data_IF_134858103728
#
_entry.id   IF_134858103728
#
_cell.length_a   1.000
_cell.length_b   1.000
_cell.length_c   1.000
_cell.angle_alpha   90.00
_cell.angle_beta   90.00
_cell.angle_gamma   90.00
#
_symmetry.space_group_name_H-M   'P 1'
#
loop_
_entity.id
_entity.type
_entity.pdbx_description
1 polymer ?
#
# COMPACT_ATOMS: atom_id res chain seq x y z
N UNK A 1 -11.27 29.10 -24.13
CA UNK A 1 -12.85 28.64 -23.24
C UNK A 1 -13.51 27.41 -23.84
N UNK A 2 -13.02 26.45 -23.23
CA UNK A 2 -14.16 25.47 -24.06
C UNK A 2 -14.84 24.85 -23.72
N UNK A 3 -16.45 24.88 -23.96
CA UNK A 3 -17.51 24.95 -23.66
C UNK A 3 -17.44 23.34 -22.80
N UNK A 4 -17.63 23.31 -21.67
CA UNK A 4 -17.94 21.87 -21.15
C UNK A 4 -19.03 21.15 -21.76
N UNK A 5 -19.15 19.87 -22.30
CA UNK A 5 -20.80 19.30 -22.28
C UNK A 5 -21.39 18.55 -21.31
N UNK A 6 -22.26 18.94 -21.07
CA UNK A 6 -23.02 18.15 -19.59
C UNK A 6 -22.65 16.36 -19.96
N UNK A 7 -21.89 16.32 -18.89
CA UNK A 7 -21.61 14.51 -18.86
C UNK A 7 -22.71 14.07 -18.32
N UNK A 8 -23.26 13.34 -19.31
CA UNK A 8 -25.10 12.82 -18.96
C UNK A 8 -24.17 11.02 -18.50
N UNK A 9 -24.39 10.83 -17.14
CA UNK A 9 -23.77 9.94 -16.64
C UNK A 9 -23.96 8.43 -16.90
N UNK A 10 -25.04 8.04 -17.10
CA UNK A 10 -25.75 6.89 -17.63
C UNK A 10 -25.59 6.63 -18.65
N UNK A 11 -24.88 7.20 -19.62
CA UNK A 11 -25.16 7.29 -21.26
C UNK A 11 -23.77 7.52 -21.84
N UNK A 12 -22.50 8.12 -20.56
CA UNK A 12 -21.08 8.21 -21.10
C UNK A 12 -20.30 7.40 -20.58
N UNK A 13 -19.78 6.28 -22.26
CA UNK A 13 -19.29 4.89 -21.82
C UNK A 13 -18.22 5.09 -20.91
N UNK A 14 -17.28 6.33 -21.17
CA UNK A 14 -15.97 6.43 -20.47
C UNK A 14 -16.24 6.66 -19.45
N UNK A 15 -17.28 6.96 -18.32
CA UNK A 15 -17.04 7.27 -16.90
C UNK A 15 -17.76 5.50 -16.21
N UNK A 16 -18.50 4.85 -17.20
CA UNK A 16 -19.21 3.37 -16.82
C UNK A 16 -17.24 2.33 -16.74
N UNK A 17 -16.63 2.55 -17.96
CA UNK A 17 -15.48 2.17 -17.87
C UNK A 17 -14.62 2.29 -16.62
N UNK A 18 -14.42 3.16 -16.51
CA UNK A 18 -13.62 3.89 -15.51
C UNK A 18 -14.28 3.00 -13.64
N UNK A 19 -15.66 3.41 -13.87
CA UNK A 19 -16.13 2.63 -12.26
C UNK A 19 -15.78 0.67 -12.55
N UNK A 20 -16.29 0.24 -13.58
CA UNK A 20 -14.85 -1.38 -13.65
C UNK A 20 -14.11 -1.53 -13.52
N UNK A 21 -13.39 -0.56 -14.13
CA UNK A 21 -11.71 -0.28 -13.74
C UNK A 21 -11.63 -0.83 -12.20
N UNK A 22 -12.69 0.79 -11.81
CA UNK A 22 -12.24 1.02 -10.43
C UNK A 22 -12.48 -0.78 -9.71
N UNK A 23 -13.78 -0.91 -9.72
CA UNK A 23 -14.49 -1.89 -9.46
C UNK A 23 -13.57 -3.64 -9.06
N UNK A 24 -13.04 -3.18 -10.65
CA UNK A 24 -12.20 -4.78 -11.01
C UNK A 24 -11.43 -4.89 -10.02
N UNK A 25 -10.34 -3.77 -9.76
CA UNK A 25 -8.98 -3.62 -9.09
C UNK A 25 -9.57 -3.81 -7.77
N UNK A 26 -10.62 -3.08 -7.41
CA UNK A 26 -10.71 -3.25 -5.39
C UNK A 26 -11.61 -4.78 -5.40
N UNK A 27 -12.23 -5.03 -6.18
CA UNK A 27 -12.49 -6.96 -6.55
C UNK A 27 -10.91 -7.62 -5.94
N UNK A 28 -10.20 -7.64 -6.50
CA UNK A 28 -8.60 -7.90 -6.68
C UNK A 28 -8.34 -7.65 -5.35
N UNK A 29 -8.35 -6.20 -5.05
CA UNK A 29 -7.51 -5.89 -3.42
C UNK A 29 -8.51 -6.82 -2.18
N UNK A 30 -9.88 -6.74 -2.53
CA UNK A 30 -10.55 -7.56 -1.74
C UNK A 30 -9.99 -9.29 -1.42
N UNK A 31 -9.85 -9.67 -2.76
CA UNK A 31 -9.22 -11.53 -2.50
C UNK A 31 -8.29 -11.76 -2.02
N UNK A 32 -7.26 -10.51 -2.93
CA UNK A 32 -5.83 -10.12 -1.91
C UNK A 32 -5.56 -10.23 -0.78
N UNK A 33 -6.50 -9.36 -0.21
CA UNK A 33 -6.66 -8.95 1.52
C UNK A 33 -7.32 -9.91 2.40
N UNK A 34 -8.63 -10.61 1.97
CA UNK A 34 -8.66 -12.29 2.58
C UNK A 34 -7.41 -12.95 2.46
N UNK A 35 -6.68 -13.48 1.41
CA UNK A 35 -5.66 -14.24 1.65
C UNK A 35 -4.80 -13.90 2.21
N UNK A 36 -4.19 -12.37 2.51
CA UNK A 36 -3.01 -12.22 3.03
C UNK A 36 -4.01 -12.26 4.60
N UNK A 37 -4.97 -11.73 4.95
CA UNK A 37 -5.36 -11.86 6.39
C UNK A 37 -5.24 -13.14 6.73
N UNK A 38 -5.50 -13.95 5.98
CA UNK A 38 -5.78 -15.90 6.42
C UNK A 38 -4.03 -15.86 6.66
N UNK A 39 -3.32 -15.74 6.15
CA UNK A 39 -1.88 -15.90 5.98
C UNK A 39 -1.03 -15.03 7.58
N UNK A 40 -1.42 -14.07 7.72
CA UNK A 40 -1.33 -13.74 8.82
C UNK A 40 -1.38 -13.63 10.48
N UNK A 41 -2.48 -14.08 9.98
CA UNK A 41 -3.46 -15.00 11.34
C UNK A 41 -2.93 -16.38 11.37
N UNK A 42 -2.69 -17.12 10.79
CA UNK A 42 -2.01 -17.91 10.93
C UNK A 42 -0.77 -18.19 11.39
N UNK A 43 0.18 -17.34 11.02
CA UNK A 43 1.85 -16.75 11.33
C UNK A 43 1.51 -16.07 12.80
N UNK A 44 0.89 -15.60 13.29
CA UNK A 44 0.63 -15.18 14.48
C UNK A 44 0.18 -15.94 15.65
N UNK A 45 -0.57 -17.10 14.94
CA UNK A 45 -0.96 -18.17 15.94
C UNK A 45 0.42 -19.13 16.23
N UNK A 46 1.03 -19.36 14.73
CA UNK A 46 2.41 -20.10 14.61
C UNK A 46 3.48 -19.12 16.12
N UNK A 47 3.30 -17.80 16.01
CA UNK A 47 4.83 -17.69 16.42
C UNK A 47 4.24 -16.58 17.70
N UNK A 48 3.17 -17.24 18.49
CA UNK A 48 3.25 -17.45 19.60
C UNK A 48 4.24 -17.51 20.94
N UNK A 49 4.67 -19.01 19.99
CA UNK A 49 5.85 -19.09 20.99
C UNK A 49 6.98 -18.53 21.42
N UNK A 50 7.36 -17.33 21.21
CA UNK A 50 8.36 -16.45 21.13
C UNK A 50 7.83 -14.45 20.98
N UNK A 51 7.65 -14.37 21.90
CA UNK A 51 6.90 -13.27 22.54
C UNK A 51 7.69 -11.61 21.86
N UNK A 52 9.20 -11.39 21.27
CA UNK A 52 9.20 -10.16 20.95
C UNK A 52 9.11 -10.37 19.63
N UNK A 53 8.60 -10.89 18.49
CA UNK A 53 8.54 -10.74 17.47
C UNK A 53 7.17 -10.58 17.04
N UNK A 54 6.43 -11.06 17.61
CA UNK A 54 4.85 -10.57 18.36
C UNK A 54 4.59 -9.20 17.93
N UNK A 55 4.59 -8.43 18.62
CA UNK A 55 4.85 -6.87 18.50
C UNK A 55 4.21 -6.24 16.70
N UNK A 56 5.23 -6.42 16.17
CA UNK A 56 5.57 -5.51 14.58
C UNK A 56 4.38 -6.38 14.04
N UNK A 57 4.57 -7.56 14.06
CA UNK A 57 3.37 -7.99 13.10
C UNK A 57 2.07 -8.23 13.65
N UNK A 58 1.39 -7.63 14.84
CA UNK A 58 0.34 -7.15 15.23
C UNK A 58 0.19 -6.09 14.86
N UNK A 59 1.01 -4.87 14.90
CA UNK A 59 0.69 -3.34 14.49
C UNK A 59 0.69 -3.46 12.71
N UNK A 60 1.60 -4.45 12.17
CA UNK A 60 0.91 -4.18 10.75
C UNK A 60 -0.19 -4.99 10.39
N UNK A 61 -0.83 -6.29 10.89
CA UNK A 61 -2.06 -6.55 10.78
C UNK A 61 -3.10 -5.85 11.06
N UNK A 62 -3.14 -4.93 12.43
CA UNK A 62 -4.15 -3.90 12.75
C UNK A 62 -3.64 -2.67 11.69
N UNK A 63 -2.89 -2.34 10.92
CA UNK A 63 -2.79 -1.27 9.86
C UNK A 63 -3.41 -1.67 8.53
N UNK A 64 -3.02 -3.23 8.41
CA UNK A 64 -3.95 -3.46 7.13
C UNK A 64 -4.94 -3.26 7.32
N UNK A 65 -5.63 -4.30 8.67
CA UNK A 65 -6.86 -3.86 8.52
C UNK A 65 -7.45 -2.60 8.30
N UNK A 66 -6.98 -1.69 9.20
CA UNK A 66 -7.40 0.05 9.41
C UNK A 66 -7.60 0.06 7.44
N UNK A 67 -6.46 0.38 6.76
CA UNK A 67 -6.65 0.36 5.25
C UNK A 67 -7.49 0.18 4.70
N UNK A 68 -8.06 -1.17 4.73
CA UNK A 68 -8.78 -2.14 4.15
C UNK A 68 -9.93 -1.56 4.61
N UNK A 69 -10.38 -1.14 5.90
CA UNK A 69 -11.67 -0.14 6.27
C UNK A 69 -11.94 0.79 5.30
N UNK A 70 -10.90 1.73 5.20
CA UNK A 70 -10.94 2.99 4.98
C UNK A 70 -10.74 2.87 3.16
N UNK A 71 -10.12 2.25 2.56
CA UNK A 71 -10.58 1.88 1.33
C UNK A 71 -11.57 1.57 0.75
N UNK A 72 -11.90 0.50 1.63
CA UNK A 72 -13.87 -0.19 1.27
C UNK A 72 -14.58 1.33 1.12
N UNK A 73 -14.68 1.70 2.42
CA UNK A 73 -15.79 2.86 2.77
C UNK A 73 -15.23 3.87 1.67
N UNK A 74 -14.10 4.57 0.80
CA UNK A 74 -13.89 5.34 -0.08
C UNK A 74 -14.46 4.87 -1.32
N UNK A 75 -14.11 3.64 -1.48
CA UNK A 75 -15.39 3.01 -2.89
C UNK A 75 -16.36 2.98 -2.71
N UNK A 76 -17.03 2.32 -1.23
CA UNK A 76 -18.38 2.65 -1.18
C UNK A 76 -18.89 4.25 -1.67
N UNK A 77 -18.43 5.19 -1.32
CA UNK A 77 -18.73 6.63 -1.36
C UNK A 77 -18.95 6.83 -2.72
N UNK A 78 -17.22 6.67 -3.24
CA UNK A 78 -17.28 6.76 -4.50
C UNK A 78 -18.73 6.40 -5.75
N UNK A 79 -18.88 4.93 -5.56
CA UNK A 79 -20.07 4.51 -6.10
C UNK A 79 -20.95 5.68 -5.72
N UNK A 80 -21.69 5.82 -4.36
CA UNK A 80 -22.62 6.63 -3.73
C UNK A 80 -22.48 8.26 -4.90
N UNK A 81 -21.66 8.42 -4.42
CA UNK A 81 -21.38 10.29 -5.09
C UNK A 81 -22.00 10.14 -6.69
N UNK A 82 -21.17 9.22 -7.52
CA UNK A 82 -21.41 8.34 -8.75
C UNK A 82 -22.70 8.13 -9.37
N UNK A 83 -23.63 7.57 -8.88
CA UNK A 83 -24.71 7.24 -8.95
C UNK A 83 -25.75 8.55 -8.64
N UNK A 84 -25.66 9.78 -8.25
CA UNK A 84 -26.17 10.61 -8.24
C UNK A 84 -26.28 11.41 -9.51
N UNK A 85 -27.38 11.55 -10.63
CA UNK A 85 -26.83 12.46 -12.00
C UNK A 85 -26.91 14.17 -11.55
N UNK A 86 -27.07 14.75 -10.23
CA UNK A 86 -27.27 16.07 -10.22
C UNK A 86 -26.05 16.71 -9.16
N UNK A 87 -24.57 15.95 -9.22
CA UNK A 87 -23.27 15.84 -8.43
C UNK A 87 -22.46 16.81 -9.49
N UNK A 88 -22.45 16.80 -11.14
CA UNK A 88 -21.95 17.73 -11.62
C UNK A 88 -22.40 19.05 -12.36
N UNK A 89 -23.72 19.00 -12.17
CA UNK A 89 -24.15 20.32 -12.16
C UNK A 89 -24.23 21.02 -10.80
N UNK A 90 -23.16 21.67 -10.36
CA UNK A 90 -22.99 22.04 -9.11
C UNK A 90 -23.16 23.55 -9.41
N UNK A 91 -23.63 24.30 -9.78
CA UNK A 91 -23.56 25.97 -9.35
C UNK A 91 -23.90 26.92 -8.46
N UNK A 92 -24.27 25.42 -7.18
CA UNK A 92 -24.80 25.80 -5.78
C UNK A 92 -23.74 25.14 -4.89
N UNK A 93 -23.51 25.59 -3.93
CA UNK A 93 -22.81 24.55 -2.93
C UNK A 93 -24.04 23.62 -1.75
N UNK A 94 -24.34 22.98 -2.68
CA UNK A 94 -25.23 21.93 -1.79
C UNK A 94 -24.94 20.99 -1.09
N UNK A 95 -25.94 20.05 -0.23
CA UNK A 95 -25.38 18.48 0.16
C UNK A 95 -24.52 18.30 -0.12
N UNK A 96 -24.27 17.77 -1.67
CA UNK A 96 -23.31 16.96 -2.45
C UNK A 96 -21.72 17.68 -2.41
N UNK A 97 -21.79 18.66 -2.44
CA UNK A 97 -20.67 19.10 -1.73
C UNK A 97 -19.60 18.83 -0.65
N UNK A 98 -20.67 18.20 0.30
CA UNK A 98 -20.15 17.67 1.64
C UNK A 98 -19.88 16.59 1.67
N UNK A 99 -20.46 15.62 0.67
CA UNK A 99 -20.31 13.96 0.61
C UNK A 99 -19.23 13.67 -0.77
N UNK A 100 -18.51 14.88 -1.06
CA UNK A 100 -17.77 14.60 -2.32
C UNK A 100 -16.31 15.07 -1.75
N UNK A 101 -16.44 16.46 -0.70
CA UNK A 101 -15.74 16.46 0.71
C UNK A 101 -14.75 15.58 1.94
N UNK A 102 -16.21 14.55 2.28
CA UNK A 102 -15.84 13.41 2.96
C UNK A 102 -15.17 12.31 2.21
N UNK A 103 -15.51 12.09 1.21
CA UNK A 103 -15.03 10.80 -0.09
C UNK A 103 -13.25 11.61 -0.36
N UNK A 104 -13.34 12.95 -0.67
CA UNK A 104 -11.69 13.17 -0.60
C UNK A 104 -10.90 13.31 0.68
N UNK A 105 -11.62 13.35 1.66
CA UNK A 105 -11.00 13.13 2.57
C UNK A 105 -10.59 11.63 3.24
N UNK A 106 -11.50 11.15 3.10
CA UNK A 106 -11.31 9.26 3.16
C UNK A 106 -10.44 8.64 2.28
N UNK A 107 -10.38 9.34 1.19
CA UNK A 107 -9.45 8.93 0.26
C UNK A 107 -8.18 9.49 0.49
N UNK A 108 -7.68 10.95 1.03
CA UNK A 108 -6.39 10.96 1.46
C UNK A 108 -6.00 10.59 2.66
N UNK A 109 -7.16 9.94 3.59
CA UNK A 109 -6.83 9.26 4.58
C UNK A 109 -6.22 8.27 4.49
N UNK A 110 -6.74 7.30 3.24
CA UNK A 110 -6.23 6.19 2.81
C UNK A 110 -5.03 6.50 1.92
N UNK A 111 -4.67 7.11 1.42
CA UNK A 111 -3.02 7.57 0.84
C UNK A 111 -2.01 7.71 2.16
N UNK A 112 -2.82 8.49 3.15
CA UNK A 112 -1.67 8.74 4.03
C UNK A 112 -1.37 7.83 4.75
N UNK A 113 -2.17 6.29 5.12
CA UNK A 113 -1.73 5.15 6.16
C UNK A 113 -1.17 4.15 4.76
N UNK A 114 -1.36 4.42 3.86
CA UNK A 114 -0.61 3.64 2.65
C UNK A 114 1.05 4.14 2.77
N UNK A 115 1.34 5.43 2.70
CA UNK A 115 2.54 5.72 2.74
C UNK A 115 3.05 5.47 4.07
N UNK A 116 2.25 5.44 4.93
CA UNK A 116 2.73 5.56 6.67
C UNK A 116 3.48 4.00 6.88
N UNK A 117 2.31 2.99 6.39
CA UNK A 117 3.34 1.54 6.34
C UNK A 117 4.39 1.54 5.30
N UNK A 118 4.12 2.22 3.70
CA UNK A 118 5.71 2.31 3.34
C UNK A 118 6.88 2.62 4.45
N UNK A 119 6.71 3.82 5.33
CA UNK A 119 7.56 4.69 6.07
C UNK A 119 8.08 3.53 7.15
N UNK A 120 6.76 2.33 7.46
CA UNK A 120 7.05 1.76 8.61
C UNK A 120 8.00 0.56 8.25
N UNK A 121 7.80 -0.08 7.01
CA UNK A 121 8.34 -0.96 6.21
C UNK A 121 9.70 -0.56 5.79
N UNK A 122 10.25 0.86 5.42
CA UNK A 122 11.67 0.92 5.30
C UNK A 122 12.11 1.33 7.01
N UNK A 123 11.78 1.61 8.17
CA UNK A 123 12.31 1.82 9.37
C UNK A 123 11.96 0.08 10.10
N UNK A 124 11.82 -0.60 9.55
CA UNK A 124 11.99 -1.97 10.05
C UNK A 124 13.14 -2.76 9.10
N UNK A 125 13.12 -2.11 7.42
CA UNK A 125 14.00 -2.96 6.49
C UNK A 125 15.83 -2.11 6.91
N UNK A 126 16.31 -1.25 8.17
CA UNK A 126 17.09 -0.54 7.86
C UNK A 126 17.50 -0.67 9.62
N UNK A 127 16.83 -1.73 10.30
CA UNK A 127 17.42 -2.25 11.72
C UNK A 127 17.09 -0.88 12.70
N UNK A 128 16.40 0.15 12.58
CA UNK A 128 16.22 1.09 13.41
C UNK A 128 17.54 2.16 13.14
N UNK A 129 17.95 1.95 12.11
CA UNK A 129 18.73 3.36 12.03
C UNK A 129 18.23 4.81 11.96
N UNK A 130 18.53 6.03 12.55
CA UNK A 130 17.67 6.83 12.95
C UNK A 130 17.84 7.64 11.56
N UNK A 131 18.58 7.79 10.77
CA UNK A 131 18.39 8.49 9.59
C UNK A 131 17.80 8.54 8.63
N UNK A 132 17.47 6.94 8.46
CA UNK A 132 16.83 6.43 6.91
C UNK A 132 15.31 6.87 7.76
N UNK A 133 14.84 6.53 8.74
CA UNK A 133 13.72 6.95 9.72
C UNK A 133 13.34 8.21 9.78
N UNK A 134 14.10 9.33 9.90
CA UNK A 134 14.30 11.11 9.96
C UNK A 134 13.88 11.40 8.63
N UNK A 135 14.73 10.68 7.19
CA UNK A 135 13.95 10.96 5.47
C UNK A 135 12.82 10.71 5.67
N UNK A 136 12.23 9.62 6.07
CA UNK A 136 11.45 9.03 5.76
C UNK A 136 10.44 9.63 6.18
N UNK A 137 10.43 10.60 7.69
CA UNK A 137 9.59 10.95 8.37
C UNK A 137 9.62 12.71 7.65
N UNK A 138 10.60 13.08 7.36
CA UNK A 138 10.63 14.34 6.26
C UNK A 138 9.63 14.48 5.53
N UNK A 139 9.75 14.04 4.53
CA UNK A 139 9.29 13.55 3.41
C UNK A 139 7.51 12.97 3.64
N UNK A 140 7.32 12.35 4.75
CA UNK A 140 5.84 12.19 5.09
C UNK A 140 4.88 13.36 5.73
N UNK A 141 5.82 14.27 6.43
CA UNK A 141 5.52 15.19 7.38
C UNK A 141 5.18 16.38 5.72
N UNK A 142 5.91 16.32 4.59
CA UNK A 142 6.10 17.35 3.21
C UNK A 142 4.48 17.08 2.87
N UNK A 143 4.14 15.56 2.81
CA UNK A 143 3.07 14.60 2.15
C UNK A 143 1.81 15.11 3.02
N UNK A 144 1.85 15.32 4.35
CA UNK A 144 0.84 15.90 5.14
C UNK A 144 0.98 17.12 5.44
N UNK A 145 1.83 17.85 5.06
CA UNK A 145 1.33 19.51 5.09
C UNK A 145 0.87 19.60 3.74
N UNK A 146 1.24 19.44 2.41
CA UNK A 146 0.32 19.46 1.36
C UNK A 146 -1.04 19.28 1.43
N UNK A 147 -1.02 18.16 2.18
CA UNK A 147 -2.50 17.32 1.86
C UNK A 147 -3.23 18.39 2.84
N UNK A 148 -2.94 18.91 4.00
CA UNK A 148 -3.74 19.92 4.78
C UNK A 148 -4.04 21.12 3.70
N UNK A 149 -2.55 21.73 3.23
CA UNK A 149 -3.28 22.67 2.74
C UNK A 149 -4.04 22.35 1.94
N UNK A 150 -4.16 21.83 0.74
CA UNK A 150 -5.25 21.22 -0.32
C UNK A 150 -6.94 21.05 0.70
N UNK A 151 -7.08 20.46 1.77
CA UNK A 151 -8.19 20.36 2.82
C UNK A 151 -8.17 21.93 2.62
N UNK A 152 -7.51 22.32 3.32
CA UNK A 152 -7.62 23.67 3.29
C UNK A 152 -8.74 25.18 2.56
N UNK A 153 -7.70 24.88 1.73
CA UNK A 153 -8.21 25.24 0.29
C UNK A 153 -9.23 24.88 -0.14
N UNK A 154 -9.73 23.56 -0.07
CA UNK A 154 -10.92 22.96 -0.33
C UNK A 154 -12.36 23.72 0.34
N UNK A 155 -12.17 23.28 1.29
CA UNK A 155 -12.82 23.91 2.64
C UNK A 155 -12.90 25.74 2.34
N UNK A 156 -12.37 26.61 2.05
CA UNK A 156 -12.51 28.00 1.65
C UNK A 156 -12.76 27.63 0.62
N UNK A 157 -12.85 27.55 -0.21
CA UNK A 157 -13.12 27.81 -2.03
C UNK A 157 -14.33 26.87 -2.06
N UNK A 158 -14.29 25.58 -2.00
CA UNK A 158 -15.52 24.87 -2.04
C UNK A 158 -14.96 24.26 -3.69
N UNK A 159 -13.58 24.21 -4.21
CA UNK A 159 -12.62 23.94 -5.34
C UNK A 159 -11.55 22.97 -5.35
N UNK A 160 -11.57 22.10 -6.03
CA UNK A 160 -9.96 21.28 -6.14
C UNK A 160 -9.15 21.90 -6.55
N UNK A 161 -8.33 22.21 -5.82
CA UNK A 161 -7.14 22.75 -6.93
C UNK A 161 -6.51 21.65 -7.44
N UNK A 162 -6.08 22.06 -8.46
CA UNK A 162 -5.80 20.93 -9.76
C UNK A 162 -3.92 21.04 -9.96
N UNK A 163 -3.80 22.03 -9.32
CA UNK A 163 -1.67 22.23 -9.08
C UNK A 163 -1.63 21.39 -7.27
N UNK A 164 -2.49 20.97 -6.69
CA UNK A 164 -2.68 20.77 -5.28
C UNK A 164 -2.68 19.54 -5.59
N UNK A 165 -3.05 18.92 -6.55
CA UNK A 165 -3.85 17.05 -6.52
C UNK A 165 -2.05 16.89 -7.25
N UNK A 166 -1.60 17.57 -8.25
CA UNK A 166 -0.92 17.36 -9.34
C UNK A 166 0.42 17.24 -7.74
N UNK A 167 0.56 18.00 -7.10
CA UNK A 167 1.60 18.34 -6.32
C UNK A 167 1.57 16.90 -5.43
N UNK A 168 0.32 16.15 -4.75
CA UNK A 168 0.41 15.57 -3.73
C UNK A 168 0.69 14.30 -4.34
N UNK A 169 0.30 14.01 -5.87
CA UNK A 169 0.80 12.51 -6.30
C UNK A 169 1.83 12.66 -7.21
N UNK A 170 2.94 13.81 -7.30
CA UNK A 170 4.31 14.07 -7.49
C UNK A 170 5.15 14.05 -6.07
N UNK A 171 4.75 14.19 -5.41
CA UNK A 171 5.01 13.67 -3.96
C UNK A 171 5.16 12.52 -3.92
N UNK A 172 4.08 11.38 -3.41
CA UNK A 172 3.87 10.27 -3.72
C UNK A 172 4.39 9.74 -4.04
N UNK A 173 4.30 9.67 -5.58
CA UNK A 173 5.67 9.43 -6.34
C UNK A 173 6.91 8.98 -6.32
N UNK A 174 7.17 10.02 -6.18
CA UNK A 174 8.72 10.81 -5.65
C UNK A 174 9.04 9.46 -4.41
N UNK A 175 8.37 9.83 -3.31
CA UNK A 175 8.42 8.76 -2.00
C UNK A 175 8.09 7.77 -2.52
N UNK A 176 6.90 6.97 -3.51
CA UNK A 176 7.17 5.68 -3.67
C UNK A 176 8.72 5.06 -4.46
N UNK A 177 9.08 6.02 -5.17
CA UNK A 177 10.54 5.39 -5.68
C UNK A 177 11.47 5.34 -5.14
N UNK A 178 11.48 6.75 -3.78
CA UNK A 178 12.75 6.57 -2.76
C UNK A 178 12.70 5.98 -2.10
N UNK A 179 11.50 5.36 -1.76
CA UNK A 179 11.07 4.20 -0.62
C UNK A 179 11.66 2.61 -1.17
N UNK A 180 11.04 2.82 -2.03
CA UNK A 180 11.16 1.19 -2.56
C UNK A 180 12.82 1.45 -2.92
N UNK A 181 13.18 2.00 -3.82
CA UNK A 181 15.00 1.65 -4.15
C UNK A 181 15.41 1.85 -2.67
N UNK A 182 15.03 2.60 -1.76
CA UNK A 182 16.29 1.98 -0.36
C UNK A 182 16.17 0.74 0.27
N UNK A 183 14.78 0.86 -0.03
CA UNK A 183 14.10 -1.20 0.47
C UNK A 183 15.36 -1.80 -0.07
N UNK A 184 14.92 -1.72 -1.65
CA UNK A 184 16.34 -2.66 -2.64
C UNK A 184 17.42 -2.71 -2.12
N UNK A 185 17.96 -1.08 -2.10
CA UNK A 185 19.61 -0.97 -1.44
C UNK A 185 19.76 -1.72 0.07
N UNK A 186 18.85 -1.60 0.92
CA UNK A 186 19.16 -2.23 2.35
C UNK A 186 19.15 -3.86 2.07
N UNK A 187 18.01 -4.05 1.10
CA UNK A 187 17.69 -5.53 0.94
C UNK A 187 19.38 -6.33 0.47
N UNK A 188 19.72 -5.30 -0.49
CA UNK A 188 20.73 -5.99 -1.35
C UNK A 188 22.38 -5.87 -0.48
N UNK A 189 22.23 -4.59 0.50
CA UNK A 189 23.33 -4.96 1.30
C UNK A 189 23.31 -6.02 2.25
N UNK A 190 22.34 -6.19 2.41
CA UNK A 190 21.99 -7.27 3.80
C UNK A 190 22.87 -8.98 3.22
N UNK A 191 22.25 -9.04 1.73
CA UNK A 191 22.45 -10.69 0.89
C UNK A 191 23.75 -10.28 0.78
N UNK A 192 24.53 -9.20 0.13
CA UNK A 192 25.69 -9.13 -0.07
C UNK A 192 26.80 -9.96 1.71
N UNK A 193 26.14 -9.68 2.84
CA UNK A 193 26.75 -10.06 4.28
C UNK A 193 26.14 -11.46 3.68
N UNK A 194 24.53 -12.16 3.53
CA UNK A 194 24.19 -13.56 3.67
C UNK A 194 24.96 -14.26 2.81
N UNK A 195 25.36 -13.93 1.63
CA UNK A 195 25.86 -14.66 1.05
C UNK A 195 26.47 -15.79 1.10
N UNK A 196 27.64 -15.43 2.24
CA UNK A 196 27.96 -17.14 2.51
C UNK A 196 27.43 -18.12 3.40
N UNK A 197 25.65 -17.87 3.43
CA UNK A 197 24.63 -19.02 4.02
C UNK A 197 23.64 -19.15 3.12
N UNK A 198 24.01 -18.99 1.94
CA UNK A 198 23.08 -19.69 0.97
C UNK A 198 21.54 -19.36 0.99
N UNK A 199 21.68 -17.91 1.27
CA UNK A 199 19.77 -17.27 1.65
C UNK A 199 19.59 -16.42 0.41
N UNK A 200 20.37 -16.45 -0.56
CA UNK A 200 20.41 -15.31 -1.44
C UNK A 200 19.19 -15.37 -2.44
N UNK A 201 18.56 -16.79 -2.39
CA UNK A 201 17.91 -17.29 -3.91
C UNK A 201 16.06 -16.96 -3.17
N UNK A 202 15.75 -16.85 -1.97
CA UNK A 202 14.38 -16.09 -1.00
C UNK A 202 14.72 -14.76 -1.37
N UNK A 203 15.50 -14.40 -0.90
CA UNK A 203 16.18 -12.53 -0.96
C UNK A 203 15.57 -11.87 -2.07
N UNK A 204 15.90 -12.60 -3.19
CA UNK A 204 16.10 -12.10 -4.92
C UNK A 204 14.36 -12.20 -4.99
N UNK A 205 13.57 -13.30 -4.93
CA UNK A 205 12.07 -13.64 -4.89
C UNK A 205 11.79 -12.56 -3.99
N UNK A 206 11.93 -12.13 -3.02
CA UNK A 206 11.25 -11.39 -2.19
C UNK A 206 11.37 -9.62 -2.92
N UNK A 207 12.47 -9.41 -3.60
CA UNK A 207 12.99 -8.41 -4.23
C UNK A 207 12.25 -7.95 -5.54
N UNK A 208 12.08 -9.04 -5.93
CA UNK A 208 11.59 -9.10 -7.30
C UNK A 208 10.15 -8.63 -7.12
N UNK A 209 9.41 -9.25 -6.29
CA UNK A 209 7.86 -9.38 -5.70
C UNK A 209 7.80 -7.78 -5.37
N UNK A 210 9.01 -7.05 -4.14
CA UNK A 210 8.58 -5.86 -4.22
C UNK A 210 8.47 -4.64 -4.93
N UNK A 211 9.49 -5.33 -6.12
CA UNK A 211 9.72 -4.25 -7.56
C UNK A 211 8.27 -4.22 -8.44
N UNK A 212 7.63 -5.79 -7.99
CA UNK A 212 6.39 -5.75 -8.98
C UNK A 212 5.29 -4.90 -8.23
N UNK A 213 4.80 -4.90 -7.10
CA UNK A 213 4.10 -4.35 -6.05
C UNK A 213 4.00 -2.69 -6.12
N UNK A 214 5.69 -2.37 -6.28
CA UNK A 214 5.81 -0.61 -6.45
C UNK A 214 5.41 -0.41 -7.54
N UNK A 215 6.09 -0.98 -8.74
CA UNK A 215 5.34 -1.14 -10.43
C UNK A 215 4.10 -0.90 -10.73
N UNK A 216 3.28 -1.25 -9.89
CA UNK A 216 2.00 -1.39 -9.92
C UNK A 216 1.59 0.28 -9.67
N UNK A 217 1.71 0.70 -8.45
CA UNK A 217 1.18 1.73 -8.41
C UNK A 217 2.03 3.23 -8.61
N UNK A 218 3.07 2.91 -9.42
CA UNK A 218 4.33 4.00 -9.83
C UNK A 218 3.35 4.14 -11.33
N UNK A 219 3.30 3.02 -12.11
CA UNK A 219 2.48 3.11 -13.56
C UNK A 219 1.18 3.82 -13.19
N UNK A 220 0.16 3.30 -12.43
CA UNK A 220 -0.78 4.06 -12.27
C UNK A 220 -0.71 5.76 -11.62
N UNK A 221 0.03 6.29 -10.75
CA UNK A 221 0.46 7.30 -11.31
C UNK A 221 1.27 7.83 -12.07
N UNK A 222 1.96 7.67 -13.33
CA UNK A 222 2.51 8.00 -14.27
C UNK A 222 1.11 8.16 -15.43
N UNK A 223 0.19 7.07 -15.40
CA UNK A 223 -0.66 6.89 -16.41
C UNK A 223 -1.66 8.14 -15.77
N UNK A 224 -1.59 8.63 -14.40
CA UNK A 224 -2.75 9.81 -14.24
C UNK A 224 -2.03 10.91 -14.35
N UNK A 225 -0.59 11.09 -14.45
CA UNK A 225 0.13 12.30 -14.61
C UNK A 225 -0.11 12.68 -16.02
N UNK A 226 0.64 11.85 -16.93
CA UNK A 226 0.29 11.98 -18.75
C UNK A 226 -1.32 12.24 -18.77
N UNK A 227 -2.42 11.71 -18.30
CA UNK A 227 -3.70 12.14 -18.82
C UNK A 227 -3.91 13.44 -17.81
N UNK A 228 -3.51 14.18 -17.22
CA UNK A 228 -3.31 15.14 -16.74
C UNK A 228 -2.66 16.57 -17.04
N UNK A 229 -1.57 16.18 -17.55
CA UNK A 229 -0.66 16.71 -18.83
C UNK A 229 -1.38 17.04 -20.03
N UNK A 230 -2.05 16.31 -20.34
CA UNK A 230 -3.06 15.89 -21.75
C UNK A 230 -4.23 17.20 -21.46
N UNK A 231 -4.81 17.53 -20.21
CA UNK A 231 -5.99 18.00 -19.84
C UNK A 231 -7.36 17.45 -20.12
N UNK A 232 -6.89 16.13 -20.28
CA UNK A 232 -8.19 14.93 -20.16
C UNK A 232 -9.20 15.38 -18.79
N UNK A 233 -10.47 15.56 -18.84
CA UNK A 233 -11.19 15.75 -17.95
C UNK A 233 -11.48 14.48 -17.20
N UNK A 234 -10.95 13.13 -17.57
CA UNK A 234 -11.07 11.86 -16.93
C UNK A 234 -10.23 11.65 -16.07
N UNK A 235 -8.99 12.55 -16.27
CA UNK A 235 -8.08 12.27 -15.97
C UNK A 235 -8.66 12.17 -13.84
N UNK A 236 -8.99 13.18 -13.73
CA UNK A 236 -9.85 13.29 -11.60
C UNK A 236 -10.89 11.33 -11.94
N UNK A 237 -11.29 11.03 -12.84
CA UNK A 237 -12.01 10.28 -12.93
C UNK A 237 -10.79 8.67 -12.14
N UNK A 238 -9.89 8.78 -12.23
CA UNK A 238 -8.68 8.09 -11.93
C UNK A 238 -7.98 7.99 -10.75
N UNK A 239 -8.11 9.35 -10.47
CA UNK A 239 -8.03 9.47 -8.50
C UNK A 239 -8.98 8.62 -7.69
N UNK A 240 -10.14 7.90 -8.11
CA UNK A 240 -11.04 7.08 -7.68
C UNK A 240 -10.24 5.66 -7.59
N UNK A 241 -9.78 5.60 -8.77
CA UNK A 241 -9.23 4.15 -8.32
C UNK A 241 -8.17 3.97 -7.51
N UNK A 242 -6.92 5.24 -7.72
CA UNK A 242 -5.59 4.91 -6.91
C UNK A 242 -5.91 4.47 -5.54
N UNK A 243 -6.71 4.77 -4.95
CA UNK A 243 -7.17 4.23 -3.44
C UNK A 243 -6.76 2.39 -3.10
N UNK A 244 -7.27 2.42 -4.19
CA UNK A 244 -7.71 0.73 -4.66
C UNK A 244 -6.00 0.13 -4.87
N UNK A 245 -5.41 0.83 -5.69
CA UNK A 245 -4.42 0.34 -6.08
C UNK A 245 -3.38 0.60 -4.84
N UNK A 246 -2.99 1.83 -4.13
CA UNK A 246 -2.43 1.52 -3.32
C UNK A 246 -2.68 0.85 -1.99
N UNK A 247 -3.90 0.43 -1.98
CA UNK A 247 -4.14 -0.74 -1.49
C UNK A 247 -3.83 -2.34 -1.53
N UNK A 248 -3.61 -2.13 -3.06
CA UNK A 248 -3.78 -3.77 -3.68
C UNK A 248 -2.13 -3.75 -3.25
N UNK A 249 -1.45 -2.96 -4.15
CA UNK A 249 0.24 -2.85 -3.60
C UNK A 249 0.54 -3.40 -2.14
N UNK A 250 -0.16 -2.52 -1.48
CA UNK A 250 0.26 -2.57 0.11
C UNK A 250 0.01 -3.82 0.77
N UNK A 251 -0.98 -4.47 0.18
CA UNK A 251 -1.73 -6.05 0.64
C UNK A 251 -0.82 -7.12 0.12
N UNK A 252 -0.16 -6.80 -1.25
CA UNK A 252 0.47 -7.71 -1.91
C UNK A 252 1.82 -7.92 -1.17
N UNK A 253 2.20 -6.76 -1.02
CA UNK A 253 3.49 -6.77 0.03
C UNK A 253 3.31 -7.66 0.89
N UNK A 254 2.18 -7.08 2.05
CA UNK A 254 1.93 -8.30 3.03
C UNK A 254 2.07 -9.50 2.70
N UNK A 255 0.96 -10.30 2.09
CA UNK A 255 0.55 -11.50 1.68
C UNK A 255 2.49 -12.08 1.45
N UNK A 256 3.06 -11.33 0.65
CA UNK A 256 4.55 -11.61 0.22
C UNK A 256 5.62 -11.73 1.93
N UNK A 257 5.70 -10.79 2.72
CA UNK A 257 6.59 -10.83 3.71
C UNK A 257 5.88 -11.98 4.99
N UNK A 258 4.26 -12.35 4.39
CA UNK A 258 4.23 -13.38 5.24
C UNK A 258 4.57 -14.41 4.59
N UNK A 259 4.22 -14.99 3.06
CA UNK A 259 5.05 -16.24 2.50
C UNK A 259 6.30 -16.33 3.07
N UNK A 260 6.87 -15.09 3.01
CA UNK A 260 8.47 -15.34 2.88
C UNK A 260 8.97 -15.75 4.30
N UNK A 261 8.27 -15.24 5.34
CA UNK A 261 8.60 -15.75 7.19
C UNK A 261 7.93 -17.18 6.90
N UNK A 262 7.00 -17.57 6.56
CA UNK A 262 6.82 -19.22 6.31
C UNK A 262 8.19 -20.26 6.22
N UNK A 263 8.48 -19.91 4.77
CA UNK A 263 9.65 -20.49 4.08
C UNK A 263 10.56 -20.17 4.51
N UNK A 264 11.04 -19.41 5.94
CA UNK A 264 12.27 -19.38 6.23
C UNK A 264 12.07 -20.45 7.58
N UNK A 265 10.60 -20.26 7.94
CA UNK A 265 10.64 -21.46 9.54
C UNK A 265 10.74 -22.82 9.33
N UNK A 266 10.33 -23.48 8.20
CA UNK A 266 10.20 -24.24 7.25
C UNK A 266 11.59 -25.32 7.68
N UNK A 267 12.01 -23.81 6.50
CA UNK A 267 13.94 -24.95 6.39
C UNK A 267 14.44 -24.96 7.83
N UNK A 268 14.28 -23.76 8.68
CA UNK A 268 15.06 -23.79 10.06
C UNK A 268 14.43 -25.28 11.18
N UNK A 269 13.21 -25.25 10.69
CA UNK A 269 12.41 -27.02 11.37
C UNK A 269 13.25 -28.25 10.56
N UNK A 270 13.48 -28.33 9.02
CA UNK A 270 14.46 -29.06 8.54
C UNK A 270 15.70 -29.27 9.23
N UNK A 271 15.76 -28.29 9.35
CA UNK A 271 18.04 -28.22 9.39
C UNK A 271 17.64 -28.89 11.05
N UNK A 272 16.73 -28.53 12.14
CA UNK A 272 16.65 -28.95 13.23
C UNK A 272 16.76 -30.63 13.06
N UNK A 273 15.41 -30.85 12.81
CA UNK A 273 15.14 -32.17 12.03
C UNK A 273 16.33 -32.94 11.95
N UNK A 274 17.02 -32.63 11.25
CA UNK A 274 18.72 -32.80 10.41
C UNK A 274 19.78 -33.26 11.07
N UNK A 275 20.00 -31.88 12.38
CA UNK A 275 20.80 -31.90 13.60
C UNK A 275 20.40 -32.34 14.72
N UNK A 276 19.02 -32.96 14.58
CA UNK A 276 18.60 -34.06 15.70
C UNK A 276 18.43 -35.72 15.35
N UNK A 277 18.58 -35.97 14.17
CA UNK A 277 18.66 -37.25 13.56
C UNK A 277 20.52 -37.65 13.02
N UNK A 278 21.56 -36.36 13.18
CA UNK A 278 22.73 -36.74 13.21
C UNK A 278 23.44 -36.62 15.16
N UNK A 279 22.44 -36.37 16.02
CA UNK A 279 23.24 -37.12 17.36
C UNK A 279 23.01 -38.22 17.13
N UNK A 280 24.13 -38.73 17.69
CA UNK A 280 24.32 -40.36 17.40
C UNK A 280 23.61 -41.12 18.70
N UNK A 281 23.14 -41.56 18.57
CA UNK A 281 22.43 -42.61 19.34
C UNK A 281 23.26 -43.75 20.50
N UNK A 282 25.00 -43.71 19.91
CA UNK A 282 25.68 -44.42 20.43
C UNK A 282 26.74 -43.71 21.39
N UNK A 283 26.32 -42.14 21.55
CA UNK A 283 27.08 -41.14 22.40
C UNK A 283 26.12 -41.76 24.06
N UNK A 284 25.03 -42.12 24.40
CA UNK A 284 24.72 -42.83 25.42
C UNK A 284 24.59 -44.17 25.99
N UNK A 285 25.61 -44.83 25.31
CA UNK A 285 25.70 -45.90 25.78
C UNK A 285 27.20 -46.11 26.68
N UNK A 286 28.05 -44.76 26.59
CA UNK A 286 29.27 -45.45 27.11
C UNK A 286 29.48 -44.69 28.98
N UNK A 287 27.99 -44.15 28.87
CA UNK A 287 28.28 -44.01 30.95
C UNK A 287 27.55 -45.24 31.41
N UNK A 288 27.96 -46.60 31.40
CA UNK A 288 27.72 -47.46 33.00
C UNK A 288 28.29 -47.96 34.01
N UNK A 289 28.66 -47.20 34.92
CA UNK A 289 29.72 -47.81 35.14
C UNK A 289 30.04 -49.09 35.93
#
# INVERSE_FOLDING_TARGET
MNRTRPVDFLTDPDVIGILFISSSVYGAYFVLFIISSFILHRQVTLTKRNSSGTLGTTVHLALGYLSFFIITLSWILSWVALSKPKVIKLDKPGRWSFLLFIQNAIGCGSAMVAESILAFRLYIIWERRKVVLWAAVVVFLGYLAVSIYEWVFFLRTRVVSRDGIKTIVMISLSVNIIATSAIIWGLWRRTRLSRALGGWKILFKMVAILIESAALYTIWMVVYLVLYFINLDQSHLLLYGSFCIAGLSTTLVNVRVGLGWAAGEEGRLTRSLHESAFVDPDAASAEEP
#
